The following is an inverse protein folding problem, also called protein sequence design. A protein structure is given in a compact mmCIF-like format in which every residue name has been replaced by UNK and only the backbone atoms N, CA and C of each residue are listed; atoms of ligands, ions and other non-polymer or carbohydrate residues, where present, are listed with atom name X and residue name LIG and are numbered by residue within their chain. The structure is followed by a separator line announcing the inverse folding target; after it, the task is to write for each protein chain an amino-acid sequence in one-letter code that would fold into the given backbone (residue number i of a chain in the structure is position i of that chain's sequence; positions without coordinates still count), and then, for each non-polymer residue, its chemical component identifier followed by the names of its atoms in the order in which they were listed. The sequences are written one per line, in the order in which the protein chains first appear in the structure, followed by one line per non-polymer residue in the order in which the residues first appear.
data_IF_497316400527
#
_entry.id   IF_497316400527
#
_cell.length_a   1.000
_cell.length_b   1.000
_cell.length_c   1.000
_cell.angle_alpha   90.00
_cell.angle_beta   90.00
_cell.angle_gamma   90.00
#
_symmetry.space_group_name_H-M   'P 1'
#
loop_
_entity.id
_entity.type
_entity.pdbx_description
1 polymer ?
#
# COMPACT_ATOMS: atom_id res chain seq x y z
N UNK A 1 -35.90 -54.41 57.21
CA UNK A 1 -36.06 -53.84 55.80
C UNK A 1 -34.74 -53.27 55.47
N UNK A 2 -34.32 -54.01 53.46
CA UNK A 2 -33.37 -53.65 53.26
C UNK A 2 -32.04 -52.36 53.21
N UNK A 3 -31.00 -52.20 53.49
CA UNK A 3 -30.21 -51.01 53.14
C UNK A 3 -29.80 -51.32 51.92
N UNK A 4 -29.64 -50.59 50.98
CA UNK A 4 -29.12 -50.50 49.25
C UNK A 4 -28.57 -49.33 49.70
N UNK A 5 -26.90 -50.10 49.88
CA UNK A 5 -25.42 -49.13 49.47
C UNK A 5 -25.11 -49.26 47.58
N UNK A 6 -25.41 -47.83 47.07
CA UNK A 6 -24.97 -47.18 46.16
C UNK A 6 -23.86 -46.87 45.97
N UNK A 7 -22.78 -48.05 44.99
CA UNK A 7 -21.87 -47.84 44.90
C UNK A 7 -21.88 -46.80 43.29
N UNK A 8 -20.88 -45.13 43.58
CA UNK A 8 -21.45 -44.56 42.42
C UNK A 8 -20.08 -44.99 41.69
N UNK A 9 -20.11 -45.73 40.24
CA UNK A 9 -18.84 -45.98 39.59
C UNK A 9 -18.46 -44.47 38.86
N UNK A 10 -17.33 -43.50 39.07
CA UNK A 10 -17.15 -42.36 38.41
C UNK A 10 -16.36 -43.38 37.11
N UNK A 11 -16.86 -43.08 35.74
CA UNK A 11 -16.12 -43.48 34.61
C UNK A 11 -15.11 -42.08 34.30
N UNK A 12 -13.87 -42.27 34.49
CA UNK A 12 -13.32 -40.90 33.66
C UNK A 12 -13.49 -41.27 32.29
N UNK A 13 -14.17 -40.57 31.97
CA UNK A 13 -14.38 -40.55 30.18
C UNK A 13 -12.88 -39.64 29.89
N UNK A 14 -11.83 -40.16 29.80
CA UNK A 14 -10.70 -39.71 29.14
C UNK A 14 -11.29 -38.81 27.99
N UNK A 15 -11.22 -37.74 27.64
CA UNK A 15 -11.47 -36.45 26.43
C UNK A 15 -9.80 -36.80 25.71
N UNK A 16 -9.77 -38.05 25.21
CA UNK A 16 -8.35 -37.99 24.30
C UNK A 16 -8.84 -36.31 23.37
N UNK A 17 -7.73 -35.25 23.59
CA UNK A 17 -8.21 -34.25 22.35
C UNK A 17 -7.56 -34.86 21.26
N UNK A 18 -8.24 -34.95 20.59
CA UNK A 18 -7.96 -35.85 18.79
C UNK A 18 -7.53 -34.10 18.30
N UNK A 19 -6.28 -33.86 18.55
CA UNK A 19 -5.52 -32.86 17.56
C UNK A 19 -5.49 -32.81 16.20
N UNK A 20 -6.53 -32.51 15.83
CA UNK A 20 -6.86 -32.40 14.57
C UNK A 20 -5.96 -31.26 13.71
N UNK A 21 -4.98 -32.15 13.36
CA UNK A 21 -3.82 -31.15 12.23
C UNK A 21 -4.46 -30.72 11.32
N UNK A 22 -4.95 -29.10 11.63
CA UNK A 22 -5.38 -28.90 10.52
C UNK A 22 -4.34 -29.01 9.23
N UNK A 23 -4.17 -29.42 8.23
CA UNK A 23 -3.48 -29.64 7.20
C UNK A 23 -3.43 -28.55 6.74
N UNK A 24 -2.10 -27.49 7.11
CA UNK A 24 -2.08 -26.14 6.48
C UNK A 24 -1.81 -26.68 5.35
N UNK A 25 -2.90 -26.06 3.58
CA UNK A 25 -2.41 -26.06 2.56
C UNK A 25 -1.17 -26.21 2.13
N UNK A 26 -0.86 -26.88 1.32
CA UNK A 26 0.29 -26.53 0.66
C UNK A 26 0.67 -24.94 -0.23
N UNK A 27 1.27 -24.34 -0.08
CA UNK A 27 1.72 -23.12 -0.24
C UNK A 27 1.41 -23.29 -2.33
N UNK A 28 0.40 -22.37 -2.49
CA UNK A 28 0.40 -21.99 -3.94
C UNK A 28 0.22 -21.19 -3.89
N UNK A 29 1.48 -20.52 -5.42
CA UNK A 29 1.40 -18.91 -5.77
C UNK A 29 0.03 -18.39 -6.42
N UNK A 30 -0.24 -19.23 -7.16
CA UNK A 30 -1.17 -19.14 -7.86
C UNK A 30 -2.39 -19.08 -7.47
N UNK A 31 -2.73 -19.42 -6.06
CA UNK A 31 -3.92 -19.77 -5.12
C UNK A 31 -3.82 -18.16 -4.10
N UNK A 32 -2.55 -17.57 -3.73
CA UNK A 32 -2.59 -16.51 -3.09
C UNK A 32 -2.95 -15.29 -3.93
N UNK A 33 -2.19 -15.15 -5.19
CA UNK A 33 -2.68 -14.33 -6.47
C UNK A 33 -4.36 -14.26 -6.73
N UNK A 34 -5.10 -15.40 -6.78
CA UNK A 34 -6.26 -15.22 -7.36
C UNK A 34 -7.02 -14.77 -6.36
N UNK A 35 -7.04 -15.20 -4.76
CA UNK A 35 -7.19 -14.75 -3.90
C UNK A 35 -7.14 -13.35 -3.54
N UNK A 36 -5.93 -12.94 -3.88
CA UNK A 36 -5.96 -11.16 -3.75
C UNK A 36 -6.67 -11.21 -4.71
N UNK A 37 -6.42 -10.66 -5.98
CA UNK A 37 -7.09 -10.47 -6.75
C UNK A 37 -8.45 -10.28 -6.78
N UNK A 38 -9.35 -11.60 -6.29
CA UNK A 38 -11.03 -11.73 -5.67
C UNK A 38 -10.73 -10.24 -4.50
N UNK A 39 -9.74 -9.91 -3.85
CA UNK A 39 -10.14 -9.14 -2.34
C UNK A 39 -10.45 -8.15 -3.39
N UNK A 40 -9.67 -7.42 -4.07
CA UNK A 40 -9.79 -6.21 -5.21
C UNK A 40 -11.55 -5.89 -5.66
N UNK A 41 -11.95 -6.84 -6.45
CA UNK A 41 -12.50 -7.55 -7.25
C UNK A 41 -14.27 -7.50 -6.14
N UNK A 42 -13.92 -7.84 -4.52
CA UNK A 42 -14.97 -7.86 -4.02
C UNK A 42 -15.19 -6.13 -2.98
N UNK A 43 -13.98 -5.90 -2.73
CA UNK A 43 -13.87 -4.48 -2.34
C UNK A 43 -14.14 -3.48 -3.27
N UNK A 44 -14.22 -3.71 -4.45
CA UNK A 44 -14.07 -2.29 -5.25
C UNK A 44 -15.58 -2.45 -5.76
N UNK A 45 -16.27 -0.67 -4.86
CA UNK A 45 -17.58 -0.72 -4.91
C UNK A 45 -17.76 -0.78 -6.50
N UNK A 46 -19.21 -0.55 -6.92
CA UNK A 46 -19.95 -0.88 -8.29
C UNK A 46 -20.37 0.62 -8.83
N UNK A 47 -20.84 1.70 -7.85
CA UNK A 47 -21.39 2.52 -8.23
C UNK A 47 -20.13 3.79 -8.10
N UNK A 48 -19.15 4.12 -7.27
CA UNK A 48 -18.03 4.75 -7.72
C UNK A 48 -16.56 3.95 -7.84
N UNK A 49 -16.45 2.87 -7.79
CA UNK A 49 -15.37 1.95 -8.09
C UNK A 49 -14.03 2.48 -7.56
N UNK A 50 -14.20 2.84 -6.38
CA UNK A 50 -13.23 2.91 -5.62
C UNK A 50 -13.35 1.38 -4.70
N UNK A 51 -11.97 1.40 -3.83
CA UNK A 51 -11.60 0.15 -3.30
C UNK A 51 -11.56 0.62 -2.19
N UNK A 52 -12.26 0.07 -0.72
CA UNK A 52 -12.46 0.03 0.52
C UNK A 52 -10.94 -0.12 1.03
N UNK A 53 -10.57 1.18 2.16
CA UNK A 53 -9.66 1.17 2.86
C UNK A 53 -8.90 -0.68 3.36
N UNK A 54 -10.20 -1.31 4.10
CA UNK A 54 -9.73 -2.08 4.56
C UNK A 54 -11.30 -3.08 4.84
N UNK A 55 -11.01 -4.51 4.63
CA UNK A 55 -12.21 -5.37 5.16
C UNK A 55 -11.82 -6.26 6.34
N UNK A 56 -12.97 -6.68 7.35
CA UNK A 56 -14.09 -6.63 6.82
C UNK A 56 -15.19 -5.43 7.11
N UNK A 57 -14.35 -4.82 7.70
CA UNK A 57 -14.97 -3.16 8.37
C UNK A 57 -14.66 -2.48 7.02
N UNK A 58 -16.76 -2.07 6.99
CA UNK A 58 -16.03 -1.02 5.75
C UNK A 58 -16.85 0.91 6.16
N UNK A 59 -15.51 1.22 6.66
CA UNK A 59 -15.43 2.71 6.33
C UNK A 59 -15.40 3.56 5.17
N UNK A 60 -14.68 3.93 4.75
CA UNK A 60 -13.96 4.74 3.61
C UNK A 60 -13.48 4.01 2.67
N UNK A 61 -13.54 4.62 1.56
CA UNK A 61 -12.41 3.93 0.35
C UNK A 61 -10.70 4.55 0.91
N UNK A 62 -9.81 4.10 0.05
CA UNK A 62 -8.52 4.51 -0.35
C UNK A 62 -8.22 4.75 -1.16
N UNK A 63 -7.76 5.99 -1.60
CA UNK A 63 -7.26 6.21 -2.75
C UNK A 63 -5.92 5.44 -3.80
N UNK A 64 -5.15 5.50 -2.31
CA UNK A 64 -4.03 4.10 -2.84
C UNK A 64 -4.26 3.02 -3.28
N UNK A 65 -5.76 2.43 -2.02
CA UNK A 65 -6.23 1.12 -2.47
C UNK A 65 -6.76 1.37 -3.43
N UNK A 66 -7.41 2.05 -4.33
CA UNK A 66 -8.30 2.57 -5.56
C UNK A 66 -7.23 1.92 -6.79
N UNK A 67 -6.23 2.80 -6.24
CA UNK A 67 -4.77 2.76 -7.52
C UNK A 67 -4.77 1.35 -7.55
N UNK A 68 -3.73 0.80 -6.50
CA UNK A 68 -3.65 -0.83 -7.01
C UNK A 68 -4.80 -1.88 -6.98
N UNK A 69 -5.73 -1.32 -6.91
CA UNK A 69 -7.29 -2.00 -7.57
C UNK A 69 -7.11 -1.89 -8.83
N UNK A 70 -7.10 -0.64 -9.58
CA UNK A 70 -7.00 -0.48 -11.08
C UNK A 70 -5.83 -1.73 -11.81
N UNK A 71 -4.93 -1.34 -11.31
CA UNK A 71 -3.57 -2.39 -11.45
C UNK A 71 -3.95 -3.87 -11.38
N UNK A 72 -4.66 -4.21 -10.56
CA UNK A 72 -4.96 -5.70 -10.79
C UNK A 72 -5.88 -6.07 -11.46
N UNK A 73 -6.65 -4.99 -12.36
CA UNK A 73 -7.45 -5.54 -13.33
C UNK A 73 -6.71 -5.87 -14.39
N UNK A 74 -5.53 -5.79 -15.21
CA UNK A 74 -5.20 -5.96 -16.14
C UNK A 74 -4.00 -7.74 -15.55
N UNK A 75 -3.92 -7.70 -14.33
CA UNK A 75 -3.21 -8.82 -13.63
C UNK A 75 -4.32 -10.25 -14.08
N UNK A 76 -5.42 -9.42 -13.43
CA UNK A 76 -6.54 -10.25 -13.45
C UNK A 76 -7.07 -10.84 -15.14
N UNK A 77 -6.70 -10.39 -16.44
CA UNK A 77 -7.00 -10.61 -17.72
C UNK A 77 -6.11 -11.30 -18.05
N UNK A 78 -4.70 -11.30 -17.56
CA UNK A 78 -3.24 -12.05 -17.47
C UNK A 78 -3.18 -13.47 -17.65
N UNK A 79 -3.46 -13.70 -15.79
CA UNK A 79 -3.71 -14.59 -15.11
C UNK A 79 -5.42 -15.71 -15.49
N UNK A 80 -5.91 -14.44 -16.58
CA UNK A 80 -7.51 -15.60 -17.06
C UNK A 80 -8.47 -15.35 -15.82
N UNK A 81 -8.38 -14.75 -14.53
CA UNK A 81 -9.60 -14.76 -13.75
C UNK A 81 -10.57 -13.83 -14.30
N UNK A 82 -10.46 -13.12 -14.99
CA UNK A 82 -11.35 -12.15 -15.53
C UNK A 82 -11.09 -11.80 -16.88
N UNK A 83 -11.84 -11.97 -17.90
CA UNK A 83 -11.69 -11.42 -19.65
C UNK A 83 -11.59 -9.75 -19.79
N UNK A 84 -10.77 -9.71 -20.73
CA UNK A 84 -10.42 -8.47 -20.86
C UNK A 84 -11.62 -7.34 -21.31
N UNK A 85 -12.79 -8.12 -21.55
CA UNK A 85 -13.54 -7.01 -22.22
C UNK A 85 -14.47 -6.97 -20.85
N UNK A 86 -14.50 -7.48 -19.86
CA UNK A 86 -15.06 -7.10 -18.46
C UNK A 86 -14.11 -6.24 -17.57
N UNK A 87 -13.17 -6.57 -17.69
CA UNK A 87 -12.08 -5.67 -16.95
C UNK A 87 -11.92 -4.19 -18.00
N UNK A 88 -12.20 -4.30 -19.26
CA UNK A 88 -11.94 -3.05 -19.68
C UNK A 88 -13.41 -2.00 -19.65
N UNK A 89 -14.60 -3.00 -19.49
CA UNK A 89 -15.78 -2.47 -18.82
C UNK A 89 -15.67 -1.76 -17.62
N UNK A 90 -14.92 -2.17 -16.42
CA UNK A 90 -14.78 -1.76 -15.17
C UNK A 90 -14.12 -1.07 -15.26
N UNK A 91 -12.73 -0.71 -15.87
CA UNK A 91 -11.56 0.36 -16.20
C UNK A 91 -12.31 1.54 -16.89
N UNK A 92 -13.20 1.18 -17.48
CA UNK A 92 -14.12 2.60 -18.28
C UNK A 92 -14.65 2.99 -17.22
N UNK A 93 -15.77 2.24 -16.81
CA UNK A 93 -16.49 3.06 -15.87
C UNK A 93 -15.90 3.32 -14.58
N UNK A 94 -14.76 3.13 -14.05
CA UNK A 94 -14.29 3.02 -12.95
C UNK A 94 -13.57 4.87 -13.52
N UNK A 95 -12.84 4.94 -14.80
CA UNK A 95 -12.16 6.30 -15.05
C UNK A 95 -13.24 7.22 -15.03
N UNK A 96 -14.23 6.49 -15.36
CA UNK A 96 -15.61 8.12 -15.91
C UNK A 96 -15.86 8.14 -14.75
N UNK A 97 -16.54 7.67 -13.62
CA UNK A 97 -16.54 8.02 -12.31
C UNK A 97 -15.50 8.90 -11.67
N UNK A 98 -14.30 8.62 -11.94
CA UNK A 98 -12.80 9.43 -11.36
C UNK A 98 -12.94 10.73 -11.91
N UNK A 99 -13.40 10.88 -12.96
CA UNK A 99 -13.57 12.06 -14.06
C UNK A 99 -14.60 12.70 -13.42
N UNK A 100 -16.01 12.35 -13.28
CA UNK A 100 -16.83 13.15 -12.79
C UNK A 100 -16.85 13.46 -10.96
N UNK A 101 -15.91 12.92 -10.21
CA UNK A 101 -15.82 13.34 -8.95
C UNK A 101 -14.97 14.78 -8.34
N UNK A 102 -16.08 15.73 -7.77
CA UNK A 102 -16.29 16.97 -7.51
C UNK A 102 -14.84 16.97 -7.04
N UNK A 103 -14.36 18.22 -8.21
CA UNK A 103 -12.89 18.55 -8.25
C UNK A 103 -12.95 20.51 -7.62
N UNK A 104 -12.86 21.04 -6.42
CA UNK A 104 -12.67 21.74 -6.04
C UNK A 104 -12.24 21.92 -4.17
N UNK A 105 -12.13 23.59 -3.84
CA UNK A 105 -11.13 23.92 -2.69
C UNK A 105 -12.25 23.94 -1.65
N UNK A 106 -13.37 23.36 -1.54
CA UNK A 106 -14.32 22.95 -0.44
C UNK A 106 -14.31 21.95 0.37
N UNK A 107 -14.31 21.34 1.47
CA UNK A 107 -14.53 20.05 2.32
C UNK A 107 -15.11 19.12 2.02
N UNK A 108 -16.36 19.23 1.15
CA UNK A 108 -17.69 18.44 0.07
C UNK A 108 -16.93 18.09 -0.87
N UNK A 109 -15.71 18.51 -1.07
CA UNK A 109 -15.42 17.63 -2.88
C UNK A 109 -14.09 16.09 -2.32
N UNK A 110 -14.01 15.62 -3.36
CA UNK A 110 -13.46 14.93 -3.43
C UNK A 110 -12.11 14.50 -3.89
N UNK A 111 -11.46 15.99 -4.53
CA UNK A 111 -9.90 16.36 -4.59
C UNK A 111 -10.31 18.19 -5.03
N UNK A 112 -8.99 18.35 -5.23
CA UNK A 112 -8.62 19.59 -5.37
C UNK A 112 -7.39 19.85 -6.52
N UNK A 113 -7.00 20.60 -7.69
CA UNK A 113 -6.23 20.48 -7.92
C UNK A 113 -5.67 19.51 -8.85
N UNK A 114 -6.36 18.56 -8.77
CA UNK A 114 -6.14 17.10 -9.54
C UNK A 114 -6.04 16.18 -8.20
N UNK A 115 -5.50 16.60 -6.96
CA UNK A 115 -5.32 15.80 -5.97
C UNK A 115 -6.34 15.31 -5.48
N UNK A 116 -6.54 14.04 -5.42
CA UNK A 116 -7.76 13.90 -4.18
C UNK A 116 -7.73 13.14 -2.17
N UNK A 117 -8.13 13.76 -2.22
CA UNK A 117 -8.13 12.81 -0.52
C UNK A 117 -8.08 11.75 -0.16
N UNK A 118 -7.43 11.61 0.63
CA UNK A 118 -6.85 10.09 1.40
C UNK A 118 -8.06 9.23 1.09
N UNK A 119 -8.72 9.37 1.87
CA UNK A 119 -9.88 8.75 1.89
C UNK A 119 -11.27 9.54 1.35
N UNK A 120 -12.46 8.82 0.93
CA UNK A 120 -13.17 9.04 0.20
C UNK A 120 -14.32 8.39 1.12
N UNK A 121 -15.82 9.40 1.71
CA UNK A 121 -16.55 8.21 2.28
C UNK A 121 -17.53 7.37 1.42
N UNK A 122 -18.39 6.35 1.83
CA UNK A 122 -18.54 5.32 1.05
C UNK A 122 -20.09 5.50 0.69
N UNK A 123 -20.71 6.80 0.52
CA UNK A 123 -22.31 7.32 -0.08
C UNK A 123 -21.67 8.14 -1.14
N UNK A 124 -21.22 9.10 -1.13
CA UNK A 124 -20.65 10.36 -2.47
C UNK A 124 -19.67 10.06 -2.99
N UNK A 125 -18.43 9.30 -2.62
CA UNK A 125 -17.35 9.55 -3.00
C UNK A 125 -16.33 10.87 -2.28
N UNK A 126 -16.62 11.54 -1.50
CA UNK A 126 -16.33 12.78 -1.50
C UNK A 126 -15.29 12.66 -0.74
N UNK A 127 -14.62 13.94 0.33
CA UNK A 127 -13.76 13.79 1.66
C UNK A 127 -14.44 13.25 2.87
N UNK A 128 -13.40 12.41 3.19
CA UNK A 128 -13.79 11.55 4.71
C UNK A 128 -13.41 12.29 5.60
N UNK A 129 -13.89 13.28 6.51
CA UNK A 129 -14.52 13.58 7.70
C UNK A 129 -12.88 14.76 7.09
N UNK A 130 -11.83 15.19 8.32
CA UNK A 130 -10.92 16.20 7.79
C UNK A 130 -10.03 15.64 7.28
N UNK A 131 -9.52 14.61 6.61
CA UNK A 131 -8.03 14.09 6.03
C UNK A 131 -7.24 15.21 5.00
N UNK A 132 -6.36 14.73 4.49
CA UNK A 132 -6.03 15.86 3.16
C UNK A 132 -5.75 15.32 2.55
N UNK A 133 -5.64 15.93 1.39
CA UNK A 133 -5.44 15.71 0.34
C UNK A 133 -3.83 15.37 0.09
N UNK A 134 -3.88 13.71 -0.04
CA UNK A 134 -2.48 13.04 -0.25
C UNK A 134 -1.76 13.35 -1.08
N UNK A 135 -0.27 13.75 -1.37
CA UNK A 135 0.45 13.93 -2.73
C UNK A 135 0.42 12.06 -2.92
N UNK A 136 1.28 11.50 -2.07
CA UNK A 136 1.52 10.10 -2.46
C UNK A 136 0.24 9.15 -2.58
N UNK A 137 -0.53 9.46 -2.16
CA UNK A 137 -2.17 8.50 -2.20
C UNK A 137 -2.12 8.85 -4.37
N UNK A 138 -2.13 10.16 -4.57
CA UNK A 138 -2.70 10.50 -5.26
C UNK A 138 -1.51 9.93 -6.56
N UNK A 139 -0.42 9.71 -6.08
CA UNK A 139 0.62 9.38 -7.12
C UNK A 139 0.65 7.63 -6.84
N UNK A 140 0.31 7.19 -5.93
CA UNK A 140 -0.72 5.68 -6.43
C UNK A 140 -1.85 5.60 -7.15
N UNK A 141 -2.70 6.26 -7.23
CA UNK A 141 -3.64 6.45 -8.19
C UNK A 141 -3.05 6.26 -9.21
N UNK A 142 -2.35 7.70 -9.40
CA UNK A 142 -2.29 7.87 -11.17
C UNK A 142 -1.44 6.60 -11.40
N UNK A 143 -0.64 5.63 -11.37
CA UNK A 143 0.26 4.68 -11.21
C UNK A 143 -0.88 3.45 -11.70
N UNK A 144 -1.83 3.38 -10.81
CA UNK A 144 -3.00 2.52 -11.41
C UNK A 144 -3.56 3.11 -12.63
N UNK A 145 -4.27 4.60 -13.14
CA UNK A 145 -4.81 4.70 -13.57
C UNK A 145 -3.95 4.55 -15.32
N UNK A 146 -2.90 4.87 -15.13
CA UNK A 146 -1.72 5.08 -16.45
C UNK A 146 -1.38 3.52 -16.68
N UNK A 147 -1.41 2.50 -15.85
CA UNK A 147 -1.32 0.99 -15.89
C UNK A 147 -2.69 0.64 -16.75
N UNK A 148 -3.75 1.35 -16.51
CA UNK A 148 -4.86 0.77 -17.51
C UNK A 148 -4.80 1.80 -18.82
N UNK A 149 -4.32 2.75 -18.47
CA UNK A 149 -3.96 3.38 -19.97
C UNK A 149 -2.74 2.54 -20.71
N UNK A 150 -1.73 2.52 -20.41
CA UNK A 150 -1.12 1.55 -21.58
C UNK A 150 -1.36 0.01 -21.74
N UNK A 151 -1.94 -0.57 -20.53
CA UNK A 151 -2.45 -1.81 -20.64
C UNK A 151 -3.83 -2.10 -21.78
N UNK A 152 -5.08 -1.55 -21.92
CA UNK A 152 -5.75 -0.76 -22.51
C UNK A 152 -5.52 -0.55 -23.74
N UNK A 153 -5.24 -0.75 -24.78
CA UNK A 153 -4.50 -0.59 -26.46
C UNK A 153 -4.93 -0.79 -27.86
N UNK A 154 -5.99 -1.58 -27.76
CA UNK A 154 -6.59 -2.02 -28.89
C UNK A 154 -7.51 -0.87 -29.27
N UNK A 155 -7.42 -1.08 -30.84
CA UNK A 155 -7.89 0.05 -31.61
C UNK A 155 -9.63 -0.53 -31.78
N UNK A 156 -10.38 0.16 -30.74
CA UNK A 156 -11.48 -0.28 -30.14
C UNK A 156 -12.33 1.01 -29.31
N UNK A 157 -13.70 1.04 -29.92
CA UNK A 157 -14.10 2.74 -28.93
C UNK A 157 -13.94 2.56 -27.59
N UNK A 158 -13.97 1.53 -27.06
CA UNK A 158 -14.37 1.50 -25.53
C UNK A 158 -12.57 1.66 -24.99
N UNK A 159 -11.68 1.35 -25.32
CA UNK A 159 -9.93 1.01 -24.96
C UNK A 159 -9.59 2.30 -25.31
N UNK A 160 -9.78 2.94 -26.55
CA UNK A 160 -9.77 4.55 -26.81
C UNK A 160 -10.23 5.21 -25.65
N UNK A 161 -11.66 5.21 -25.18
CA UNK A 161 -11.99 5.65 -24.18
C UNK A 161 -10.88 6.28 -22.61
N UNK A 162 -10.74 4.38 -22.28
CA UNK A 162 -9.50 4.46 -21.19
C UNK A 162 -8.82 5.39 -21.48
N UNK A 163 -8.06 5.01 -22.72
CA UNK A 163 -6.77 6.11 -23.02
C UNK A 163 -6.74 7.73 -23.07
N UNK A 164 -7.84 7.95 -23.10
CA UNK A 164 -8.24 9.28 -23.05
C UNK A 164 -8.45 9.59 -21.98
N UNK A 165 -8.92 9.22 -21.21
CA UNK A 165 -9.74 9.92 -20.03
C UNK A 165 -8.87 9.30 -19.08
N UNK A 166 -7.35 8.32 -19.14
CA UNK A 166 -6.21 8.40 -18.02
C UNK A 166 -5.29 9.30 -18.30
N UNK A 167 -5.18 9.40 -19.65
CA UNK A 167 -4.50 11.18 -20.06
C UNK A 167 -5.05 12.44 -19.17
N UNK A 168 -6.55 12.39 -19.03
CA UNK A 168 -7.10 13.71 -19.33
C UNK A 168 -7.10 13.52 -17.42
N UNK A 169 -7.29 12.65 -16.88
CA UNK A 169 -6.80 12.32 -15.27
C UNK A 169 -5.66 12.83 -14.74
N UNK A 170 -4.61 12.14 -15.42
CA UNK A 170 -3.49 12.50 -15.15
C UNK A 170 -2.54 14.04 -15.28
N UNK A 171 -3.25 14.73 -16.44
CA UNK A 171 -2.52 15.84 -16.63
C UNK A 171 -3.60 16.84 -16.15
N UNK A 172 -4.56 16.36 -15.63
CA UNK A 172 -5.36 17.36 -14.46
C UNK A 172 -4.19 17.77 -12.93
N UNK A 173 -3.34 16.91 -12.56
CA UNK A 173 -2.80 17.05 -11.73
C UNK A 173 -2.08 18.08 -11.58
N UNK A 174 -1.56 19.06 -10.96
CA UNK A 174 -1.30 20.63 -11.02
C UNK A 174 -0.08 20.25 -10.08
N UNK A 175 1.02 19.00 -10.15
CA UNK A 175 1.79 18.81 -9.22
C UNK A 175 2.84 19.78 -8.85
N UNK A 176 3.40 21.24 -9.40
CA UNK A 176 4.24 21.60 -9.04
C UNK A 176 3.09 22.96 -7.99
N UNK A 177 2.11 22.36 -7.98
CA UNK A 177 1.25 23.19 -6.49
C UNK A 177 1.08 22.39 -5.75
N UNK A 178 2.02 21.19 -5.39
CA UNK A 178 2.46 20.63 -3.83
C UNK A 178 3.90 21.12 -3.61
N UNK A 179 4.31 21.48 -4.43
CA UNK A 179 6.10 21.79 -4.38
C UNK A 179 6.43 23.44 -3.50
N UNK A 180 7.11 23.46 -2.66
CA UNK A 180 6.84 24.17 -1.83
C UNK A 180 8.65 25.33 -2.18
N UNK A 181 8.98 26.08 -1.72
CA UNK A 181 10.20 26.60 -1.83
C UNK A 181 11.31 26.51 -1.80
N UNK A 182 11.18 24.90 -1.07
CA UNK A 182 12.70 24.31 -1.36
C UNK A 182 12.83 23.05 -1.97
N UNK A 183 11.98 23.44 -3.02
CA UNK A 183 11.82 22.26 -3.94
C UNK A 183 11.39 20.75 -3.75
N UNK A 184 10.57 20.68 -2.36
CA UNK A 184 10.29 19.45 -1.96
C UNK A 184 8.41 19.55 -2.05
N UNK A 185 8.32 18.17 -2.41
CA UNK A 185 6.43 18.23 -2.32
C UNK A 185 6.04 17.99 -0.93
N UNK A 186 4.85 18.67 -0.96
CA UNK A 186 4.51 18.26 0.40
C UNK A 186 3.72 17.24 0.36
N UNK A 187 3.45 16.84 1.85
CA UNK A 187 2.95 15.58 1.98
C UNK A 187 1.43 15.74 1.79
N UNK A 188 0.76 16.90 1.81
CA UNK A 188 -1.06 17.12 1.68
C UNK A 188 -1.24 18.19 1.88
N UNK A 189 -2.62 18.98 1.89
CA UNK A 189 -3.21 19.81 2.23
C UNK A 189 -4.61 19.50 2.52
N UNK A 190 -5.08 20.63 3.24
CA UNK A 190 -6.27 21.15 3.77
C UNK A 190 -7.08 22.53 3.53
N UNK A 191 -8.35 22.50 2.81
CA UNK A 191 -9.18 23.43 3.00
C UNK A 191 -9.34 24.39 4.58
N UNK A 192 -9.26 23.49 5.72
CA UNK A 192 -9.04 24.38 6.92
C UNK A 192 -7.38 25.12 7.24
N UNK A 193 -6.41 24.71 6.31
CA UNK A 193 -5.55 25.21 6.96
C UNK A 193 -4.35 24.98 6.02
N UNK A 194 -4.66 24.57 4.88
CA UNK A 194 -3.60 24.74 3.88
C UNK A 194 -2.30 23.70 3.75
N UNK A 195 -1.56 23.98 3.48
CA UNK A 195 -0.40 22.84 2.91
C UNK A 195 -0.05 22.38 4.67
N UNK A 196 -0.17 20.92 4.90
CA UNK A 196 0.53 20.88 5.64
C UNK A 196 1.91 20.40 6.11
N UNK A 197 2.37 20.71 7.86
CA UNK A 197 4.10 20.88 8.10
C UNK A 197 4.91 20.08 7.41
N UNK A 198 4.49 18.64 6.69
CA UNK A 198 4.87 17.38 6.36
C UNK A 198 5.66 17.61 4.72
N UNK A 199 7.11 17.66 4.75
CA UNK A 199 7.79 17.70 3.11
C UNK A 199 8.62 16.70 2.97
N UNK A 200 8.02 16.10 1.61
CA UNK A 200 8.71 14.90 1.35
C UNK A 200 10.34 14.92 1.65
N UNK A 201 11.00 14.15 1.82
CA UNK A 201 12.30 13.98 2.02
C UNK A 201 12.68 11.96 1.84
N UNK A 202 13.43 11.94 1.23
CA UNK A 202 14.13 10.78 0.99
C UNK A 202 14.68 9.53 2.01
N UNK A 203 14.57 8.28 2.22
CA UNK A 203 14.50 7.74 1.22
C UNK A 203 13.28 7.19 2.02
N UNK A 204 11.88 6.40 0.83
CA UNK A 204 10.91 6.40 1.69
C UNK A 204 10.04 5.98 0.33
N UNK A 205 8.84 5.58 0.59
CA UNK A 205 7.67 5.09 -0.34
C UNK A 205 7.63 5.97 -1.87
N UNK A 206 7.79 7.53 -1.54
CA UNK A 206 7.66 8.78 -2.34
C UNK A 206 8.34 8.61 -3.75
N UNK A 207 8.87 7.26 -4.25
CA UNK A 207 9.78 7.62 -5.69
C UNK A 207 8.45 7.28 -6.63
N UNK A 208 7.98 6.72 -6.73
CA UNK A 208 6.60 6.91 -7.72
C UNK A 208 5.90 8.66 -7.81
N UNK A 209 5.72 8.80 -6.75
CA UNK A 209 5.23 10.82 -6.63
C UNK A 209 6.15 10.99 -7.29
N UNK A 210 7.57 11.54 -6.76
CA UNK A 210 8.32 11.98 -7.62
C UNK A 210 8.59 11.63 -9.37
N UNK A 211 8.42 10.88 -9.28
CA UNK A 211 8.53 10.44 -11.07
C UNK A 211 7.38 10.62 -11.82
N UNK A 212 6.17 10.48 -11.74
CA UNK A 212 5.19 10.83 -11.68
C UNK A 212 4.93 12.50 -11.98
N UNK A 213 5.74 13.28 -10.79
CA UNK A 213 5.41 14.74 -11.06
C UNK A 213 6.25 14.99 -11.72
N UNK A 214 7.23 14.77 -11.68
CA UNK A 214 8.45 15.25 -13.02
C UNK A 214 8.30 14.76 -14.79
N UNK A 215 7.51 13.67 -14.73
CA UNK A 215 6.96 13.23 -15.95
C UNK A 215 5.80 14.07 -16.46
N UNK A 216 5.15 14.27 -15.79
CA UNK A 216 3.91 15.24 -15.92
C UNK A 216 3.72 16.02 -17.30
N UNK A 217 3.45 16.10 -18.39
CA UNK A 217 3.18 17.08 -19.61
C UNK A 217 2.57 18.42 -19.48
N UNK A 218 2.38 18.56 -18.15
CA UNK A 218 0.91 19.65 -18.11
C UNK A 218 1.45 20.43 -16.66
N UNK A 219 2.22 19.66 -15.79
CA UNK A 219 2.27 20.82 -14.83
C UNK A 219 3.18 19.75 -14.21
N UNK A 220 4.45 19.41 -14.43
CA UNK A 220 5.70 18.96 -13.92
C UNK A 220 6.41 20.12 -12.71
N UNK A 221 6.97 19.11 -11.98
CA UNK A 221 8.23 19.73 -11.19
C UNK A 221 9.52 19.90 -11.93
N UNK A 222 10.10 20.73 -11.57
CA UNK A 222 11.85 20.63 -11.52
C UNK A 222 12.68 19.09 -11.60
N UNK A 223 13.58 18.59 -12.54
CA UNK A 223 14.48 17.86 -12.06
C UNK A 223 15.60 17.87 -10.85
N UNK A 224 15.77 19.14 -10.39
CA UNK A 224 16.63 19.53 -9.02
C UNK A 224 15.45 18.56 -8.03
N UNK A 225 14.08 18.82 -8.17
CA UNK A 225 13.38 18.28 -6.85
C UNK A 225 13.66 16.49 -6.61
N UNK A 226 14.33 15.89 -6.89
CA UNK A 226 14.81 14.47 -6.80
C UNK A 226 16.05 14.96 -6.34
N UNK A 227 16.99 16.10 -7.27
CA UNK A 227 18.07 16.07 -6.13
C UNK A 227 17.87 16.57 -4.85
N UNK A 228 16.89 17.04 -4.58
CA UNK A 228 16.24 18.00 -3.30
C UNK A 228 16.19 16.60 -1.91
N UNK A 229 15.02 15.96 -2.77
CA UNK A 229 14.63 14.69 -2.27
C UNK A 229 15.46 13.77 -1.70
N UNK A 230 16.82 13.85 -2.46
CA UNK A 230 17.88 12.55 -2.08
C UNK A 230 19.00 12.91 -1.33
N UNK A 231 18.63 14.60 -0.98
CA UNK A 231 19.62 14.91 0.19
C UNK A 231 20.12 14.42 1.31
N UNK A 232 18.85 13.94 1.87
CA UNK A 232 18.64 13.20 3.29
C UNK A 232 19.09 11.69 3.42
N UNK A 233 19.33 10.90 2.22
CA UNK A 233 19.88 9.94 2.15
C UNK A 233 20.75 9.92 3.14
N UNK A 234 20.32 8.29 3.50
CA UNK A 234 21.97 7.68 4.34
C UNK A 234 22.14 6.31 3.80
N UNK A 235 23.13 5.82 3.80
CA UNK A 235 23.55 4.42 3.54
C UNK A 235 23.84 3.93 4.59
N UNK A 236 23.53 2.80 5.24
CA UNK A 236 23.54 2.54 6.70
C UNK A 236 23.37 1.00 6.76
N UNK A 237 24.15 0.62 7.34
CA UNK A 237 24.30 -1.14 7.95
C UNK A 237 22.93 -1.39 8.83
N UNK A 238 22.41 -2.44 8.51
CA UNK A 238 21.95 -2.84 9.29
C UNK A 238 21.53 -4.46 8.71
N UNK A 239 21.60 -5.47 10.13
CA UNK A 239 21.79 -6.91 9.77
C UNK A 239 22.84 -7.53 8.63
N UNK A 240 23.68 -6.98 8.67
CA UNK A 240 25.10 -7.27 7.88
C UNK A 240 24.78 -6.66 6.12
N UNK A 241 23.83 -5.95 5.81
CA UNK A 241 23.12 -5.30 4.97
C UNK A 241 23.52 -3.62 4.90
N UNK A 242 24.18 -2.83 4.19
CA UNK A 242 24.07 -2.07 3.70
C UNK A 242 23.14 -1.32 2.53
N UNK A 243 22.41 -0.32 2.76
CA UNK A 243 21.54 -0.10 2.05
C UNK A 243 20.48 1.23 2.62
N UNK A 244 19.80 2.17 1.69
CA UNK A 244 19.05 3.11 1.92
C UNK A 244 18.16 2.39 3.02
N UNK A 245 18.03 3.47 4.46
CA UNK A 245 17.51 2.33 4.98
C UNK A 245 15.59 3.12 4.94
N UNK A 246 14.38 2.56 5.07
CA UNK A 246 13.37 2.37 5.23
C UNK A 246 12.49 1.34 6.39
N UNK A 247 12.01 1.67 7.34
CA UNK A 247 11.69 1.18 8.55
C UNK A 247 10.58 0.11 8.00
N UNK A 248 9.71 0.31 7.68
CA UNK A 248 8.26 -0.48 7.09
C UNK A 248 9.18 -0.74 5.84
N UNK A 249 8.64 -2.29 5.51
CA UNK A 249 9.08 -3.14 4.38
C UNK A 249 8.27 -2.20 2.97
N UNK A 250 7.36 -2.04 3.35
CA UNK A 250 6.42 -1.85 2.48
C UNK A 250 7.18 -0.37 1.25
N UNK A 251 8.00 0.91 1.95
CA UNK A 251 8.59 2.12 1.39
C UNK A 251 9.74 1.03 -0.25
N UNK A 252 9.93 -0.28 0.13
CA UNK A 252 11.11 -0.64 -0.50
C UNK A 252 10.21 -1.27 -1.47
N UNK A 253 8.77 -1.77 -1.60
CA UNK A 253 7.93 -1.99 -2.31
C UNK A 253 6.96 -1.07 -3.10
N UNK A 254 6.11 -0.06 -2.81
CA UNK A 254 4.91 0.44 -3.32
C UNK A 254 5.35 1.44 -4.70
N UNK A 255 6.64 1.44 -5.06
CA UNK A 255 6.95 2.14 -6.46
C UNK A 255 7.51 0.86 -7.04
N UNK A 256 8.32 0.14 -6.55
CA UNK A 256 8.80 -1.08 -7.03
C UNK A 256 7.88 -1.79 -7.97
N UNK A 257 6.69 -1.79 -7.60
CA UNK A 257 5.50 -2.51 -8.18
C UNK A 257 4.79 -1.77 -9.10
N UNK A 258 5.00 -0.49 -9.82
CA UNK A 258 5.02 -0.10 -10.82
C UNK A 258 6.20 0.38 -11.97
N UNK A 259 7.13 0.32 -11.28
CA UNK A 259 8.60 1.02 -12.06
C UNK A 259 9.12 -0.31 -11.94
N UNK A 260 9.78 -0.80 -12.80
CA UNK A 260 11.14 -1.83 -12.92
C UNK A 260 12.45 -0.88 -12.43
N UNK A 261 13.00 -1.03 -11.43
CA UNK A 261 13.95 -0.05 -11.34
C UNK A 261 15.52 -0.71 -11.43
N UNK A 262 15.23 -1.99 -12.15
CA UNK A 262 16.46 -2.84 -12.21
C UNK A 262 17.36 -1.75 -13.21
N UNK A 263 19.02 -1.57 -12.32
CA UNK A 263 19.93 -1.19 -13.49
C UNK A 263 19.80 0.26 -13.57
N UNK A 264 18.86 0.98 -13.07
CA UNK A 264 18.14 2.48 -12.53
C UNK A 264 18.98 3.44 -11.76
N UNK A 265 19.93 3.77 -11.72
CA UNK A 265 20.93 4.33 -10.67
C UNK A 265 20.85 6.43 -10.76
N UNK A 266 20.51 7.10 -9.79
CA UNK A 266 21.01 8.27 -9.81
C UNK A 266 22.41 8.07 -9.15
N UNK A 267 22.77 9.88 -8.86
CA UNK A 267 24.31 9.61 -8.67
C UNK A 267 24.28 9.30 -6.79
N UNK A 268 23.77 9.16 -6.44
CA UNK A 268 23.97 8.36 -4.82
C UNK A 268 23.82 6.80 -4.85
N UNK A 269 23.10 6.53 -5.97
CA UNK A 269 23.04 4.90 -5.99
C UNK A 269 24.49 4.56 -6.87
N UNK A 270 24.81 5.06 -7.93
CA UNK A 270 25.87 5.70 -8.50
C UNK A 270 27.26 5.12 -7.54
N UNK A 271 27.19 6.15 -6.92
CA UNK A 271 28.47 6.18 -5.36
C UNK A 271 28.63 4.82 -4.81
N UNK A 272 27.47 4.08 -4.62
CA UNK A 272 27.68 3.31 -3.44
C UNK A 272 27.28 1.73 -4.56
N UNK A 273 27.89 1.65 -6.04
CA UNK A 273 27.75 0.76 -7.00
C UNK A 273 26.56 -0.28 -7.09
N UNK A 274 25.17 0.72 -6.74
CA UNK A 274 23.85 -0.12 -6.52
C UNK A 274 22.85 0.34 -7.36
N UNK A 275 21.95 -0.17 -7.36
CA UNK A 275 20.57 0.40 -8.06
C UNK A 275 19.32 0.18 -6.92
N UNK A 276 18.24 0.79 -6.89
CA UNK A 276 17.03 0.55 -6.18
C UNK A 276 16.20 -0.68 -6.59
N UNK A 277 16.30 -1.69 -6.98
CA UNK A 277 16.55 -3.20 -6.71
C UNK A 277 16.99 -3.69 -6.03
N UNK A 278 18.33 -3.41 -6.37
CA UNK A 278 18.97 -3.98 -5.24
C UNK A 278 19.19 -3.35 -4.01
N UNK A 279 18.70 -2.20 -3.79
CA UNK A 279 18.49 -2.08 -2.34
C UNK A 279 17.53 -2.38 -2.15
N UNK A 280 16.09 -2.49 -2.82
CA UNK A 280 14.86 -3.39 -2.10
C UNK A 280 15.37 -4.30 -1.56
N UNK A 281 16.22 -5.26 -2.37
CA UNK A 281 16.59 -6.53 -1.63
C UNK A 281 16.98 -6.91 -0.93
N UNK A 282 18.68 -5.67 -0.40
CA UNK A 282 18.87 -5.73 0.64
C UNK A 282 18.13 -5.25 1.85
N UNK A 283 17.17 -4.21 1.70
CA UNK A 283 16.35 -4.22 3.07
C UNK A 283 15.38 -5.49 2.84
N UNK A 284 14.85 -5.87 2.16
CA UNK A 284 13.92 -7.30 2.54
C UNK A 284 15.16 -8.16 3.02
N UNK A 285 16.45 -8.69 2.95
CA UNK A 285 17.31 -9.53 4.08
C UNK A 285 17.27 -9.16 5.03
N UNK A 286 17.78 -7.92 5.37
CA UNK A 286 17.75 -7.05 6.57
C UNK A 286 16.80 -7.54 7.64
N UNK A 287 15.40 -7.01 7.01
CA UNK A 287 14.00 -7.21 7.63
C UNK A 287 13.87 -8.82 8.11
N UNK A 288 13.80 -9.78 7.24
CA UNK A 288 14.38 -11.24 7.44
C UNK A 288 15.14 -11.33 8.11
N UNK A 289 16.14 -11.07 8.19
CA UNK A 289 17.42 -11.56 9.31
C UNK A 289 17.30 -10.81 10.78
N UNK A 290 16.97 -9.56 10.94
CA UNK A 290 16.02 -9.37 12.08
C UNK A 290 14.73 -10.34 12.61
N UNK A 291 13.87 -10.67 12.33
CA UNK A 291 12.65 -11.72 12.00
C UNK A 291 13.24 -12.69 12.56
N UNK A 292 14.32 -13.19 11.86
CA UNK A 292 14.88 -14.61 12.28
C UNK A 292 15.84 -14.26 13.85
N UNK A 293 16.30 -13.13 14.22
CA UNK A 293 16.90 -12.87 15.17
C UNK A 293 16.25 -12.78 16.66
N UNK A 294 15.25 -12.45 16.16
CA UNK A 294 14.28 -12.65 16.94
C UNK A 294 14.39 -11.68 18.65
N UNK A 295 15.25 -10.66 18.46
CA UNK A 295 15.28 -10.70 19.76
C UNK A 295 14.60 -9.71 21.00
N UNK A 296 13.02 -9.53 20.50
CA UNK A 296 12.15 -9.41 21.64
C UNK A 296 11.46 -11.15 22.07
N UNK A 297 12.07 -12.13 21.19
CA UNK A 297 11.83 -13.02 21.55
C UNK A 297 10.30 -13.11 21.56
N UNK A 298 9.56 -12.58 20.29
CA UNK A 298 7.85 -12.93 19.80
C UNK A 298 7.72 -14.64 19.31
N UNK A 299 6.92 -14.98 20.16
CA UNK A 299 6.39 -16.53 19.22
C UNK A 299 6.27 -16.41 18.14
N UNK A 300 6.54 -17.61 17.32
CA UNK A 300 6.40 -18.01 16.11
C UNK A 300 7.42 -16.93 14.66
N UNK A 301 8.26 -16.05 15.02
CA UNK A 301 9.37 -15.54 14.07
C UNK A 301 10.00 -16.40 14.38
N UNK A 302 10.81 -16.58 12.67
CA UNK A 302 11.02 -17.97 12.44
C UNK A 302 12.10 -17.19 10.60
N UNK A 303 12.79 -18.21 10.47
CA UNK A 303 13.22 -18.77 9.05
C UNK A 303 11.94 -18.41 7.84
N UNK A 304 11.31 -18.99 8.21
CA UNK A 304 9.95 -18.86 7.38
C UNK A 304 8.54 -17.98 8.22
N UNK A 305 8.99 -17.54 9.46
CA UNK A 305 7.25 -16.47 9.61
C UNK A 305 8.35 -15.19 9.98
N UNK A 306 8.28 -14.28 8.84
CA UNK A 306 9.21 -13.18 9.03
C UNK A 306 7.98 -11.78 8.00
N UNK A 307 8.58 -10.74 8.31
CA UNK A 307 7.74 -9.85 7.44
C UNK A 307 7.41 -8.33 8.15
N UNK A 308 8.02 -7.27 8.36
CA UNK A 308 7.45 -6.52 9.66
C UNK A 308 7.99 -5.13 8.47
N UNK A 309 6.08 -4.67 8.35
CA UNK A 309 5.92 -3.42 7.64
C UNK A 309 4.67 -2.86 8.64
N UNK A 310 4.21 -1.58 7.83
CA UNK A 310 2.97 -0.89 8.89
C UNK A 310 2.07 -2.06 8.32
N UNK A 311 1.30 -2.19 9.52
CA UNK A 311 -0.11 -3.12 9.28
C UNK A 311 -0.69 -2.70 10.70
N UNK A 312 -2.13 -3.34 10.45
CA UNK A 312 -2.85 -3.53 11.86
C UNK A 312 -2.26 -4.38 13.45
N UNK A 313 -2.27 -4.06 14.55
CA UNK A 313 -1.97 -4.65 15.59
C UNK A 313 -3.26 -5.29 15.97
N UNK A 314 -3.09 -6.31 16.94
CA UNK A 314 -3.81 -6.78 18.04
C UNK A 314 -4.20 -5.74 19.03
N UNK A 315 -4.45 -4.48 18.65
CA UNK A 315 -5.06 -3.15 20.09
C UNK A 315 -3.97 -2.90 20.38
N UNK A 316 -4.17 -1.72 21.27
CA UNK A 316 -3.54 -0.91 22.64
C UNK A 316 -3.41 -1.62 23.75
N UNK A 317 -2.81 -2.47 23.96
CA UNK A 317 -2.56 -3.10 25.16
C UNK A 317 -0.95 -3.90 25.60
N UNK A 318 -0.65 -4.03 26.87
CA UNK A 318 0.44 -4.68 27.50
C UNK A 318 -0.06 -6.35 27.95
N UNK A 319 0.87 -6.64 27.56
CA UNK A 319 0.63 -8.41 28.32
C UNK A 319 1.67 -8.85 28.60
N UNK A 320 1.97 -9.32 30.27
CA UNK A 320 2.79 -10.45 29.95
C UNK A 320 3.47 -11.45 30.05
N UNK A 321 4.09 -12.25 28.74
CA UNK A 321 4.29 -13.54 28.73
C UNK A 321 5.45 -13.95 28.85
N UNK A 322 5.53 -14.89 29.54
CA UNK A 322 7.00 -15.49 29.91
C UNK A 322 7.80 -14.52 30.68
N UNK A 323 7.14 -13.99 31.69
CA UNK A 323 8.26 -13.28 32.20
C UNK A 323 9.02 -11.87 31.66
N UNK A 324 7.94 -11.38 30.19
CA UNK A 324 8.17 -10.60 29.36
C UNK A 324 7.22 -9.85 29.07
N UNK A 325 7.25 -7.93 29.47
CA UNK A 325 6.55 -7.12 29.12
C UNK A 325 6.47 -6.96 27.51
N UNK A 326 5.31 -7.44 26.90
CA UNK A 326 5.06 -6.68 25.65
C UNK A 326 3.98 -5.64 25.37
N UNK A 327 4.23 -4.93 24.64
CA UNK A 327 3.41 -3.61 23.89
C UNK A 327 3.22 -3.85 22.66
N UNK A 328 1.66 -4.02 22.54
CA UNK A 328 0.87 -3.93 21.15
C UNK A 328 0.11 -2.62 21.37
N UNK A 329 0.41 -2.57 19.81
CA UNK A 329 -0.46 -1.06 19.40
C UNK A 329 -1.75 -1.61 18.45
N UNK A 330 -2.40 -0.64 17.90
CA UNK A 330 -3.13 -0.95 16.93
C UNK A 330 -2.36 -0.84 15.70
N UNK A 331 -3.21 -0.29 14.79
CA UNK A 331 -2.36 0.36 13.28
C UNK A 331 -1.17 1.19 13.61
N UNK A 332 0.26 0.16 13.57
CA UNK A 332 1.59 1.02 13.53
C UNK A 332 2.51 1.14 12.33
N UNK A 333 3.31 2.38 12.06
CA UNK A 333 4.16 2.11 11.16
C UNK A 333 5.24 1.07 11.35
N UNK A 334 5.01 -0.01 11.94
CA UNK A 334 5.80 -1.28 12.32
C UNK A 334 7.19 -1.48 11.10
N UNK A 335 8.54 -1.95 11.11
CA UNK A 335 9.57 -2.06 10.29
C UNK A 335 10.29 -2.68 11.47
N UNK A 336 11.76 -2.18 10.41
CA UNK A 336 12.93 -2.90 10.89
C UNK A 336 14.43 -2.35 9.82
N UNK A 337 14.82 -1.38 10.36
CA UNK A 337 16.10 -0.75 10.10
C UNK A 337 17.08 -0.28 10.96
N UNK A 338 18.30 0.19 10.75
CA UNK A 338 19.13 1.36 11.81
C UNK A 338 18.73 1.91 12.62
N UNK A 339 17.72 2.48 12.68
CA UNK A 339 17.01 3.60 13.35
C UNK A 339 15.67 3.86 13.91
N UNK A 340 14.97 2.19 13.17
CA UNK A 340 13.76 1.87 14.22
C UNK A 340 13.74 0.45 14.24
N UNK A 341 13.36 -0.20 15.22
CA UNK A 341 12.06 -1.55 15.44
C UNK A 341 11.66 -1.72 16.34
#
# INVERSE_FOLDING_TARGET
MKQAIFFLFFFFLGCASTDSHRTVPTFSLEELEKRTFDYFMATMDTVHYQVLDRYPTRTFYSIAATGFGYAALPIGVEKKYITRDRAAHIALHALRQLAALPQNATSDASGYKGFYYHFLDLKQAKRYKDVELSSIDTGLLMAGVLTLQSYFDRDNPQEKEIRNLADAIYRKVEWDWMLNDKGLLSHGWKPESGFIKHDWEGYNEAMILLILAMGSPTHPIPDTCWANWTQTYEWLNFQGEKHLNFAPLFGHQYSQAFIDFRGIQDDFMRKHSSDYFINSRKATYANRAYCIQNPKNFKGYSENIWGLTACDGPGHKRLTINDLEYQFDGYSARGASAKYV
#
